data_IF_972563835485
#
_entry.id   IF_972563835485
#
_cell.length_a   1.000
_cell.length_b   1.000
_cell.length_c   1.000
_cell.angle_alpha   90.00
_cell.angle_beta   90.00
_cell.angle_gamma   90.00
#
_symmetry.space_group_name_H-M   'P 1'
#
loop_
_entity.id
_entity.type
_entity.pdbx_description
1 polymer ?
#
# COMPACT_ATOMS: atom_id res chain seq x y z
N UNK A 1 -14.93 63.28 -1.36
CA UNK A 1 -14.48 62.85 -0.22
C UNK A 1 -13.92 61.93 -0.85
N UNK A 2 -12.29 61.45 -0.65
CA UNK A 2 -11.30 60.79 -1.33
C UNK A 2 -11.00 59.41 -0.87
N UNK A 3 -11.30 58.37 -1.57
CA UNK A 3 -10.92 57.10 -1.58
C UNK A 3 -10.49 56.64 -2.42
N UNK A 4 -8.83 56.04 -2.57
CA UNK A 4 -8.17 56.05 -3.04
C UNK A 4 -8.02 54.47 -4.20
N UNK A 5 -7.66 54.60 -5.36
CA UNK A 5 -7.39 53.52 -6.60
C UNK A 5 -6.59 52.45 -5.51
N UNK A 6 -6.60 51.26 -5.58
CA UNK A 6 -5.18 50.37 -4.75
C UNK A 6 -6.56 49.15 -5.98
N UNK A 7 -5.94 48.07 -6.26
CA UNK A 7 -4.49 47.86 -6.95
C UNK A 7 -4.44 46.84 -8.52
N UNK A 8 -3.98 46.99 -9.67
CA UNK A 8 -3.86 45.67 -10.04
C UNK A 8 -2.98 44.93 -9.73
N UNK A 9 -3.54 43.41 -9.70
CA UNK A 9 -2.63 42.36 -10.17
C UNK A 9 -3.30 41.34 -10.71
N UNK A 10 -2.70 40.90 -12.05
CA UNK A 10 -3.29 40.55 -12.83
C UNK A 10 -2.73 39.43 -13.06
N UNK A 11 -3.31 37.92 -13.44
CA UNK A 11 -2.62 36.51 -14.29
C UNK A 11 -1.82 35.76 -13.40
N UNK A 12 -2.23 34.80 -14.35
CA UNK A 12 -1.22 33.47 -13.68
C UNK A 12 -1.61 32.51 -12.27
N UNK A 13 -2.22 31.67 -11.76
CA UNK A 13 -2.16 30.59 -12.76
C UNK A 13 -3.35 29.21 -12.52
N UNK A 14 -4.54 29.84 -13.85
CA UNK A 14 -5.50 28.64 -14.64
C UNK A 14 -4.59 27.33 -14.95
N UNK A 15 -2.89 27.51 -14.77
CA UNK A 15 -2.39 26.39 -15.49
C UNK A 15 -2.81 24.79 -14.20
N UNK A 16 -3.16 24.83 -12.95
CA UNK A 16 -3.04 23.70 -12.97
C UNK A 16 -4.65 22.81 -12.68
N UNK A 17 -5.01 23.63 -13.59
CA UNK A 17 -7.23 22.66 -13.70
C UNK A 17 -6.64 21.65 -15.11
N UNK A 18 -6.07 21.80 -16.00
CA UNK A 18 -5.44 20.64 -17.06
C UNK A 18 -4.74 19.75 -17.13
N UNK A 19 -4.45 19.12 -16.80
CA UNK A 19 -3.50 18.30 -16.81
C UNK A 19 -4.05 16.48 -16.92
N UNK A 20 -5.16 16.85 -17.01
CA UNK A 20 -6.15 15.16 -16.68
C UNK A 20 -6.78 15.06 -18.34
N UNK A 21 -6.48 15.40 -19.51
CA UNK A 21 -5.80 15.52 -20.62
C UNK A 21 -4.70 14.51 -20.86
N UNK A 22 -4.31 13.17 -20.86
CA UNK A 22 -4.93 12.06 -21.53
C UNK A 22 -4.86 10.78 -20.76
N UNK A 23 -5.55 10.33 -19.82
CA UNK A 23 -5.56 9.02 -18.79
C UNK A 23 -6.43 8.19 -20.72
N UNK A 24 -5.45 7.31 -21.26
CA UNK A 24 -5.76 6.19 -21.97
C UNK A 24 -6.75 5.52 -20.48
N UNK A 25 -7.31 4.79 -21.23
CA UNK A 25 -8.92 3.78 -20.31
C UNK A 25 -8.13 3.17 -19.53
N UNK A 26 -8.17 3.23 -18.53
CA UNK A 26 -7.46 2.38 -17.69
C UNK A 26 -8.59 1.90 -16.47
N UNK A 27 -9.00 0.63 -16.75
CA UNK A 27 -9.69 0.25 -15.52
C UNK A 27 -9.07 0.85 -14.31
N UNK A 28 -10.12 1.19 -13.38
CA UNK A 28 -9.79 1.18 -12.11
C UNK A 28 -9.17 0.01 -11.64
N UNK A 29 -7.71 0.06 -11.89
CA UNK A 29 -6.60 -1.27 -11.80
C UNK A 29 -6.56 -0.80 -10.34
N UNK A 30 -6.27 -1.58 -8.96
CA UNK A 30 -6.68 -1.46 -7.83
C UNK A 30 -4.86 -0.81 -7.42
N UNK A 31 -4.64 -0.34 -6.49
CA UNK A 31 -3.52 -0.25 -6.11
C UNK A 31 -2.78 -1.25 -5.74
N UNK A 32 -1.06 -1.09 -5.76
CA UNK A 32 -0.43 -2.52 -4.53
C UNK A 32 -1.54 -2.73 -3.43
N UNK A 33 -1.10 -1.38 -2.60
CA UNK A 33 -1.83 -1.50 -1.05
C UNK A 33 -3.49 -2.16 -1.13
N UNK A 34 -4.03 -1.23 -2.08
CA UNK A 34 -5.46 -2.29 -2.07
C UNK A 34 -5.35 -4.08 -2.79
N UNK A 35 -4.30 -4.01 -3.41
CA UNK A 35 -4.68 -5.57 -3.72
C UNK A 35 -4.20 -6.38 -2.47
N UNK A 36 -2.73 -5.88 -1.47
CA UNK A 36 -2.33 -6.42 -0.37
C UNK A 36 -3.78 -6.50 0.42
N UNK A 37 -4.30 -5.07 0.61
CA UNK A 37 -5.21 -5.24 1.53
C UNK A 37 -6.62 -6.15 1.65
N UNK A 38 -6.72 -6.29 0.23
CA UNK A 38 -8.14 -7.01 -0.17
C UNK A 38 -7.11 -8.38 0.28
N UNK A 39 -6.35 -9.08 0.28
CA UNK A 39 -5.51 -10.20 0.21
C UNK A 39 -5.53 -10.47 2.13
N UNK A 40 -5.56 -9.37 2.92
CA UNK A 40 -5.02 -9.67 4.00
C UNK A 40 -6.12 -10.61 4.82
N UNK A 41 -7.43 -10.80 4.84
CA UNK A 41 -8.45 -11.34 5.42
C UNK A 41 -8.09 -13.29 4.75
N UNK A 42 -8.16 -13.18 3.67
CA UNK A 42 -8.59 -14.50 3.21
C UNK A 42 -7.34 -15.42 2.85
N UNK A 43 -6.12 -14.56 2.52
CA UNK A 43 -4.76 -15.28 2.65
C UNK A 43 -3.70 -15.41 4.43
N UNK A 44 -4.37 -14.39 5.14
CA UNK A 44 -3.96 -14.53 6.56
C UNK A 44 -2.77 -14.15 6.78
N UNK A 45 -2.27 -12.58 6.02
CA UNK A 45 -1.56 -11.63 5.93
C UNK A 45 -1.37 -11.07 7.88
N UNK A 46 -0.20 -10.83 8.22
CA UNK A 46 -0.45 -10.49 9.15
C UNK A 46 0.63 -8.96 9.15
N UNK A 47 1.17 -8.98 8.05
CA UNK A 47 2.19 -7.99 7.37
C UNK A 47 2.43 -8.00 6.09
N UNK A 48 2.56 -6.52 5.85
CA UNK A 48 3.09 -6.32 4.41
C UNK A 48 3.81 -5.33 4.21
N UNK A 49 5.17 -5.05 3.36
CA UNK A 49 5.39 -3.63 3.56
C UNK A 49 6.38 -3.87 1.71
N UNK A 50 6.13 -2.76 1.21
CA UNK A 50 6.84 -2.21 -0.35
C UNK A 50 7.82 -1.31 0.02
N UNK A 51 9.13 -2.08 -0.12
CA UNK A 51 10.09 -1.05 -0.58
C UNK A 51 10.37 -0.15 -1.27
N UNK A 52 10.66 1.17 -0.60
CA UNK A 52 10.90 2.55 -1.64
C UNK A 52 11.93 2.55 -2.08
N UNK A 53 13.15 1.69 -1.63
CA UNK A 53 14.74 1.47 -1.84
C UNK A 53 14.96 0.48 -2.02
N UNK A 54 14.58 -0.94 -1.73
CA UNK A 54 14.99 -2.06 -2.56
C UNK A 54 12.92 -2.46 -2.79
N UNK A 55 13.61 -2.67 -4.42
CA UNK A 55 12.11 -3.10 -4.97
C UNK A 55 11.72 -4.77 -4.47
N UNK A 56 11.52 -4.64 -3.12
CA UNK A 56 10.57 -5.85 -2.73
C UNK A 56 9.25 -5.78 -1.91
N UNK A 57 8.50 -6.59 -2.47
CA UNK A 57 7.17 -6.59 -1.71
C UNK A 57 7.37 -7.71 -0.77
N UNK A 58 7.60 -7.10 1.18
CA UNK A 58 7.82 -8.43 1.60
C UNK A 58 6.16 -8.40 2.20
N UNK A 59 5.98 -9.63 2.46
CA UNK A 59 4.67 -10.20 2.87
C UNK A 59 4.78 -11.39 4.13
N UNK A 60 4.15 -10.98 5.51
CA UNK A 60 4.21 -12.14 6.37
C UNK A 60 2.84 -12.78 6.32
N UNK A 61 2.28 -14.06 5.79
CA UNK A 61 1.40 -14.68 6.18
C UNK A 61 1.62 -15.69 7.18
N UNK A 62 0.65 -16.22 7.97
CA UNK A 62 0.11 -17.61 8.27
C UNK A 62 0.79 -18.61 7.87
N UNK A 63 0.90 -19.57 8.41
CA UNK A 63 2.16 -20.80 7.73
C UNK A 63 0.96 -21.63 7.95
N UNK A 64 -0.42 -21.41 7.78
CA UNK A 64 -1.31 -22.77 8.13
C UNK A 64 -2.29 -22.37 6.31
N UNK A 65 -1.79 -21.22 5.93
CA UNK A 65 -2.63 -20.76 4.86
C UNK A 65 -1.54 -20.84 3.39
N UNK A 66 -2.28 -21.27 2.40
CA UNK A 66 -1.81 -21.61 1.03
C UNK A 66 -0.74 -20.43 0.61
N UNK A 67 0.20 -20.68 0.43
CA UNK A 67 0.85 -19.51 -0.24
C UNK A 67 1.09 -19.34 -1.68
N UNK A 68 0.51 -20.54 -2.41
CA UNK A 68 0.98 -20.78 -3.87
C UNK A 68 -0.98 -20.21 -3.92
N UNK A 69 -1.56 -20.17 -3.57
CA UNK A 69 -2.61 -19.51 -3.45
C UNK A 69 -2.77 -17.63 -3.69
N UNK A 70 -2.09 -17.54 -2.59
CA UNK A 70 -1.71 -15.90 -2.89
C UNK A 70 -0.98 -15.46 -3.62
N UNK A 71 0.15 -16.05 -4.34
CA UNK A 71 0.80 -16.22 -5.29
C UNK A 71 0.24 -15.86 -6.56
N UNK A 72 -0.70 -16.58 -6.76
CA UNK A 72 -1.98 -16.76 -8.19
C UNK A 72 -2.34 -15.64 -7.89
N UNK A 73 -3.26 -15.22 -6.29
CA UNK A 73 -3.82 -13.92 -6.54
C UNK A 73 -2.92 -12.97 -6.56
N UNK A 74 -1.79 -12.61 -6.56
CA UNK A 74 -0.92 -11.23 -6.29
C UNK A 74 -0.23 -11.46 -8.14
N UNK A 75 -0.29 -12.56 -8.84
CA UNK A 75 -0.05 -12.46 -10.30
C UNK A 75 -1.47 -12.04 -10.83
N UNK A 76 -2.71 -12.37 -11.05
CA UNK A 76 -3.62 -11.89 -11.52
C UNK A 76 -4.19 -10.30 -10.78
N UNK A 77 -3.75 -9.97 -9.72
CA UNK A 77 -4.51 -8.54 -9.32
C UNK A 77 -3.48 -7.32 -9.34
N UNK A 78 -2.16 -8.07 -9.15
CA UNK A 78 -0.94 -6.95 -9.20
C UNK A 78 -0.94 -6.44 -10.41
N UNK A 79 -0.90 -5.08 -10.98
CA UNK A 79 -0.53 -4.38 -12.35
C UNK A 79 0.65 -5.32 -12.70
N UNK A 80 0.90 -5.70 -13.98
CA UNK A 80 2.30 -5.74 -14.65
C UNK A 80 3.54 -4.56 -14.63
N UNK A 81 3.61 -3.50 -14.15
CA UNK A 81 4.60 -2.71 -14.40
C UNK A 81 4.88 -3.03 -12.42
N UNK A 82 3.85 -3.44 -11.61
CA UNK A 82 3.94 -3.35 -10.42
C UNK A 82 5.03 -5.25 -10.25
N UNK A 83 4.81 -5.71 -11.11
CA UNK A 83 5.51 -7.13 -10.99
C UNK A 83 6.81 -7.49 -11.61
N UNK A 84 7.27 -6.44 -12.57
CA UNK A 84 8.45 -6.25 -13.06
C UNK A 84 8.88 -5.42 -12.08
N UNK A 85 8.37 -4.70 -11.78
CA UNK A 85 9.88 -3.71 -11.10
C UNK A 85 9.97 -4.06 -9.88
N UNK A 86 8.72 -5.12 -8.77
CA UNK A 86 8.98 -5.75 -7.21
C UNK A 86 9.04 -7.43 -7.75
N UNK A 87 10.29 -7.65 -6.64
CA UNK A 87 9.87 -9.24 -5.97
C UNK A 87 9.23 -9.32 -5.00
N UNK A 88 8.23 -10.53 -5.25
CA UNK A 88 7.43 -10.52 -3.84
C UNK A 88 8.13 -11.70 -2.94
N UNK A 89 8.71 -11.12 -1.78
CA UNK A 89 9.13 -12.02 -0.57
C UNK A 89 7.84 -12.72 0.34
N UNK A 90 7.93 -13.92 0.28
CA UNK A 90 6.66 -14.46 1.40
C UNK A 90 7.39 -14.66 2.61
N UNK A 91 6.70 -14.66 3.82
CA UNK A 91 7.20 -15.51 5.26
C UNK A 91 6.31 -16.21 6.10
N UNK A 92 6.16 -17.36 6.23
CA UNK A 92 5.14 -17.93 6.98
C UNK A 92 5.76 -17.89 8.10
N UNK A 93 4.55 -17.40 9.17
CA UNK A 93 5.34 -17.63 10.54
C UNK A 93 3.76 -18.14 11.49
N UNK A 94 3.53 -19.15 12.04
CA UNK A 94 2.67 -18.91 13.08
C UNK A 94 1.86 -18.12 14.15
N UNK A 95 1.16 -17.74 13.99
CA UNK A 95 0.01 -16.35 13.93
C UNK A 95 0.10 -16.52 15.68
N UNK A 96 -0.68 -17.36 15.88
CA UNK A 96 -0.53 -18.03 17.20
C UNK A 96 0.83 -18.00 18.09
N UNK A 97 1.91 -17.86 17.52
CA UNK A 97 3.24 -17.51 18.52
C UNK A 97 3.26 -16.42 18.82
N UNK A 98 2.77 -15.32 17.08
CA UNK A 98 3.11 -14.02 17.46
C UNK A 98 2.56 -13.53 18.44
N UNK A 99 0.95 -13.55 18.46
CA UNK A 99 -0.03 -13.41 19.20
C UNK A 99 0.57 -13.05 20.71
N UNK A 100 0.77 -14.91 21.06
CA UNK A 100 1.43 -15.30 22.43
C UNK A 100 2.98 -14.14 22.67
N UNK A 101 3.95 -14.02 22.25
CA UNK A 101 5.32 -12.93 22.39
C UNK A 101 4.69 -11.52 22.15
N UNK A 102 3.41 -11.22 21.90
CA UNK A 102 3.24 -9.98 22.11
C UNK A 102 2.52 -9.37 22.84
N UNK A 103 1.53 -10.96 23.66
CA UNK A 103 0.89 -10.57 24.86
C UNK A 103 2.18 -10.65 25.85
N UNK A 104 3.33 -11.57 25.54
CA UNK A 104 4.17 -11.46 26.83
C UNK A 104 4.76 -10.20 26.87
N UNK A 105 5.16 -9.63 25.70
CA UNK A 105 5.52 -8.38 25.79
C UNK A 105 5.38 -7.49 26.35
N UNK A 106 3.66 -7.08 25.80
CA UNK A 106 2.94 -6.14 26.35
C UNK A 106 2.60 -6.69 27.80
N UNK A 107 2.70 -8.09 28.54
CA UNK A 107 2.89 -7.92 30.55
C UNK A 107 4.47 -7.16 30.51
N UNK A 108 5.40 -7.33 29.77
CA UNK A 108 6.75 -7.17 30.64
C UNK A 108 6.84 -5.56 30.58
N UNK A 109 5.96 -4.79 30.11
CA UNK A 109 5.98 -3.51 29.81
C UNK A 109 5.42 -2.76 30.78
N UNK A 110 4.13 -3.41 31.47
CA UNK A 110 3.31 -3.07 32.33
C UNK A 110 3.78 -3.42 33.87
N UNK A 111 4.97 -4.30 33.88
CA UNK A 111 5.66 -4.49 35.61
C UNK A 111 6.60 -3.84 35.39
N UNK A 112 6.95 -2.56 34.76
CA UNK A 112 8.13 -1.41 35.08
C UNK A 112 7.72 -0.36 35.11
#
# INVERSE_FOLDING_TARGET
MKKKLIGVLIIVCFSVFMYSVVKPLFKNEKSTEEVLESAWDEFGLFSFGIGETDAVISIGMDKTKSEDELRRYLNANLSEETKEKYKVKIIKKDINVLERQHEKYLKSRNTR
#
